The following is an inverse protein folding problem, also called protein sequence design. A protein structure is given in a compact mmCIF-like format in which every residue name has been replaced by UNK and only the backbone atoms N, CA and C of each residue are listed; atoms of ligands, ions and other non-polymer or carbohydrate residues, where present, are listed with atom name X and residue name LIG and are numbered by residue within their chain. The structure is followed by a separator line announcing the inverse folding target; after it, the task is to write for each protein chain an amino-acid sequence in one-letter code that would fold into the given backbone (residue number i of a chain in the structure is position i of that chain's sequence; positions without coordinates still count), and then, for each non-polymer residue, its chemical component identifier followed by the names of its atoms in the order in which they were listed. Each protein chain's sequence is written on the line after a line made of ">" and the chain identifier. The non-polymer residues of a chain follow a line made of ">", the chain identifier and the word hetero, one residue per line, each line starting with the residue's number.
data_IF_072779320153
#
_entry.id   IF_072779320153
#
_cell.length_a   1.000
_cell.length_b   1.000
_cell.length_c   1.000
_cell.angle_alpha   90.00
_cell.angle_beta   90.00
_cell.angle_gamma   90.00
#
_symmetry.space_group_name_H-M   'P 1'
#
loop_
_entity.id
_entity.type
_entity.pdbx_description
1 polymer ?
#
# COMPACT_ATOMS: atom_id res chain seq x y z
N UNK A 1 -21.95 -8.95 -17.19
CA UNK A 1 -23.00 -9.96 -16.44
C UNK A 1 -22.20 -10.11 -14.67
N UNK A 2 -23.39 -9.74 -13.93
CA UNK A 2 -22.92 -10.17 -12.42
C UNK A 2 -23.51 -11.71 -12.29
N UNK A 3 -22.31 -12.17 -11.77
CA UNK A 3 -22.36 -13.64 -10.92
C UNK A 3 -22.58 -13.42 -9.93
N UNK A 4 -24.55 -14.05 -9.31
CA UNK A 4 -24.62 -14.07 -7.96
C UNK A 4 -23.41 -15.08 -7.13
N UNK A 5 -22.79 -14.05 -5.98
CA UNK A 5 -22.10 -14.72 -5.11
C UNK A 5 -22.90 -16.39 -4.51
N UNK A 6 -21.81 -17.33 -4.34
CA UNK A 6 -22.29 -18.25 -3.87
C UNK A 6 -22.95 -18.75 -2.33
N UNK A 7 -23.04 -17.55 -1.74
CA UNK A 7 -24.53 -17.33 -0.61
C UNK A 7 -25.51 -17.30 -1.35
N UNK A 8 -25.63 -16.11 -2.05
CA UNK A 8 -26.77 -16.00 -2.64
C UNK A 8 -28.17 -17.29 -3.48
N UNK A 9 -27.06 -18.29 -3.79
CA UNK A 9 -27.48 -19.40 -3.86
C UNK A 9 -27.98 -19.93 -3.31
N UNK A 10 -27.11 -20.16 -2.31
CA UNK A 10 -27.84 -21.50 -0.99
C UNK A 10 -29.00 -20.52 -0.71
N UNK A 11 -28.98 -19.19 -0.52
CA UNK A 11 -30.28 -18.45 -0.24
C UNK A 11 -31.53 -18.96 -0.72
N UNK A 12 -31.24 -18.57 -1.99
CA UNK A 12 -31.62 -18.88 -2.77
C UNK A 12 -32.96 -20.35 -2.88
N UNK A 13 -31.79 -20.73 -2.78
CA UNK A 13 -32.20 -22.88 -2.50
C UNK A 13 -33.23 -22.72 -1.10
N UNK A 14 -32.68 -22.10 -0.26
CA UNK A 14 -33.46 -22.30 1.14
C UNK A 14 -34.69 -21.92 0.65
N UNK A 15 -35.10 -20.67 0.69
CA UNK A 15 -36.07 -20.00 0.46
C UNK A 15 -37.18 -20.56 -0.59
N UNK A 16 -36.51 -21.29 -1.33
CA UNK A 16 -37.15 -22.00 -2.72
C UNK A 16 -37.98 -23.42 -1.83
N UNK A 17 -37.37 -24.36 -1.31
CA UNK A 17 -37.58 -25.64 -0.48
C UNK A 17 -38.65 -25.34 0.99
N UNK A 18 -38.32 -24.14 1.59
CA UNK A 18 -38.96 -23.28 2.30
C UNK A 18 -40.71 -23.30 1.77
N UNK A 19 -40.74 -22.42 0.73
CA UNK A 19 -41.79 -22.11 -0.35
C UNK A 19 -42.67 -23.26 -0.75
N UNK A 20 -41.69 -24.50 -0.71
CA UNK A 20 -42.22 -25.62 -1.41
C UNK A 20 -43.05 -26.70 0.07
N UNK A 21 -42.39 -26.34 1.39
CA UNK A 21 -43.64 -26.96 2.44
C UNK A 21 -44.31 -26.37 2.99
N UNK A 22 -44.51 -25.11 2.18
CA UNK A 22 -45.29 -23.85 3.15
C UNK A 22 -46.66 -24.46 2.32
N UNK A 23 -46.49 -24.39 0.58
CA UNK A 23 -47.62 -24.84 0.38
C UNK A 23 -48.38 -26.36 0.13
N UNK A 24 -47.68 -27.44 0.81
CA UNK A 24 -47.65 -28.63 0.63
C UNK A 24 -48.57 -28.45 2.53
N UNK A 25 -48.20 -27.56 3.30
CA UNK A 25 -48.71 -27.22 4.76
C UNK A 25 -50.12 -26.71 4.71
N UNK A 26 -50.56 -25.38 3.91
CA UNK A 26 -51.13 -24.24 4.05
C UNK A 26 -52.65 -25.38 3.45
N UNK A 27 -52.30 -26.45 2.67
CA UNK A 27 -53.67 -27.27 1.88
C UNK A 27 -54.06 -28.23 3.21
N UNK A 28 -53.79 -28.52 4.28
CA UNK A 28 -53.93 -29.59 5.43
C UNK A 28 -54.75 -28.86 6.50
N UNK A 29 -54.36 -27.63 6.68
CA UNK A 29 -55.72 -27.35 8.25
C UNK A 29 -55.85 -25.43 8.18
N UNK A 30 -56.46 -24.89 8.32
CA UNK A 30 -57.06 -23.74 8.34
C UNK A 30 -57.34 -22.95 10.10
N UNK A 31 -56.64 -23.82 11.15
CA UNK A 31 -57.23 -23.14 12.74
C UNK A 31 -55.92 -22.90 13.13
N UNK A 32 -54.70 -22.61 12.20
CA UNK A 32 -53.55 -22.31 13.29
C UNK A 32 -52.99 -21.28 12.72
N UNK A 33 -54.29 -19.95 11.43
CA UNK A 33 -53.43 -19.22 10.81
C UNK A 33 -52.86 -18.42 11.28
N UNK A 34 -53.33 -17.50 12.51
CA UNK A 34 -52.65 -16.23 13.54
C UNK A 34 -51.17 -16.51 14.16
N UNK A 35 -51.02 -18.10 14.44
CA UNK A 35 -49.68 -18.42 15.25
C UNK A 35 -48.88 -18.45 14.23
N UNK A 36 -49.43 -19.05 13.07
CA UNK A 36 -48.20 -20.07 11.84
C UNK A 36 -47.87 -18.63 11.06
N UNK A 37 -48.64 -17.73 11.12
CA UNK A 37 -48.51 -16.59 10.20
C UNK A 37 -47.49 -15.60 11.13
N UNK A 38 -47.75 -15.70 12.54
CA UNK A 38 -46.35 -14.74 13.37
C UNK A 38 -45.64 -15.17 13.73
N UNK A 39 -45.32 -16.63 13.72
CA UNK A 39 -44.05 -17.45 13.52
C UNK A 39 -43.33 -17.17 12.45
N UNK A 40 -44.07 -17.53 11.24
CA UNK A 40 -43.35 -16.59 9.62
C UNK A 40 -43.05 -15.26 9.79
N UNK A 41 -43.66 -14.36 10.10
CA UNK A 41 -43.45 -13.09 9.96
C UNK A 41 -41.81 -12.76 10.96
N UNK A 42 -41.84 -13.81 11.91
CA UNK A 42 -40.43 -13.63 12.81
C UNK A 42 -39.44 -14.79 12.18
N UNK A 43 -39.93 -15.04 10.99
CA UNK A 43 -38.70 -16.27 10.23
C UNK A 43 -38.08 -15.70 9.52
N UNK A 44 -39.03 -15.16 8.75
CA UNK A 44 -38.29 -14.00 7.62
C UNK A 44 -37.77 -12.77 7.88
N UNK A 45 -38.24 -11.89 9.11
CA UNK A 45 -37.48 -11.13 9.81
C UNK A 45 -35.88 -11.47 10.47
N UNK A 46 -36.24 -12.58 10.63
CA UNK A 46 -34.58 -13.19 11.19
C UNK A 46 -33.92 -13.57 9.95
N UNK A 47 -34.38 -13.97 8.51
CA UNK A 47 -33.64 -14.33 7.93
C UNK A 47 -33.38 -12.99 6.99
N UNK A 48 -34.16 -11.97 6.84
CA UNK A 48 -33.43 -11.08 6.31
C UNK A 48 -32.53 -10.08 7.73
N UNK A 49 -32.17 -10.52 8.72
CA UNK A 49 -31.41 -9.91 9.64
C UNK A 49 -30.34 -10.50 9.42
N UNK A 50 -30.30 -11.74 9.18
CA UNK A 50 -28.78 -12.36 9.21
C UNK A 50 -28.50 -12.11 7.52
N UNK A 51 -29.13 -11.85 6.79
CA UNK A 51 -28.64 -10.94 5.01
C UNK A 51 -27.85 -9.72 5.58
N UNK A 52 -28.90 -9.08 6.04
CA UNK A 52 -28.43 -7.24 6.07
C UNK A 52 -27.33 -7.68 7.03
N UNK A 53 -26.91 -8.67 8.00
CA UNK A 53 -25.21 -8.67 8.67
C UNK A 53 -24.03 -9.43 7.77
N UNK A 54 -24.82 -10.36 6.63
CA UNK A 54 -23.61 -10.92 6.08
C UNK A 54 -23.20 -9.91 5.08
N UNK A 55 -24.34 -8.97 4.66
CA UNK A 55 -24.17 -7.99 3.47
C UNK A 55 -23.22 -6.75 3.76
N UNK A 56 -23.55 -6.43 5.34
CA UNK A 56 -22.75 -5.21 5.91
C UNK A 56 -21.17 -5.68 6.46
N UNK A 57 -21.31 -6.80 6.82
CA UNK A 57 -19.92 -7.72 6.67
C UNK A 57 -19.09 -8.06 5.43
N UNK A 58 -20.00 -8.39 4.06
CA UNK A 58 -18.87 -8.33 3.18
C UNK A 58 -18.66 -6.63 2.68
N UNK A 59 -19.44 -5.82 2.97
CA UNK A 59 -18.81 -4.51 2.59
C UNK A 59 -18.03 -3.81 3.56
N UNK A 60 -17.85 -4.46 4.77
CA UNK A 60 -16.92 -4.03 5.75
C UNK A 60 -15.66 -4.90 5.34
N UNK A 61 -15.53 -5.94 4.73
CA UNK A 61 -14.58 -6.90 4.16
C UNK A 61 -13.53 -5.82 3.14
N UNK A 62 -14.91 -5.96 2.18
CA UNK A 62 -14.46 -4.80 1.20
C UNK A 62 -13.71 -4.16 1.19
N UNK A 63 -14.16 -3.13 2.28
CA UNK A 63 -13.78 -1.44 2.22
C UNK A 63 -12.10 -1.66 3.30
N UNK A 64 -11.98 -2.89 4.52
CA UNK A 64 -11.05 -2.98 4.74
C UNK A 64 -9.80 -3.18 3.50
N UNK A 65 -10.42 -4.25 3.05
CA UNK A 65 -9.33 -4.86 1.83
C UNK A 65 -8.79 -3.23 0.80
N UNK A 66 -9.69 -2.19 0.60
CA UNK A 66 -9.25 -1.17 -0.16
C UNK A 66 -8.47 -0.04 0.92
N UNK A 67 -8.85 -0.14 1.81
CA UNK A 67 -8.53 0.85 2.41
C UNK A 67 -6.50 -0.20 2.86
N UNK A 68 -6.68 -1.00 3.31
CA UNK A 68 -5.09 -1.47 3.31
C UNK A 68 -4.64 -1.20 2.08
N UNK A 69 -5.09 -1.66 1.34
CA UNK A 69 -4.14 -1.32 -0.36
C UNK A 69 -3.86 0.09 -0.28
N UNK A 70 -4.78 0.80 -0.17
CA UNK A 70 -4.83 2.43 -0.01
C UNK A 70 -3.47 2.63 0.74
N UNK A 71 -3.85 2.36 2.08
CA UNK A 71 -2.46 2.31 3.03
C UNK A 71 -1.21 2.14 2.61
N UNK A 72 -1.19 0.92 1.71
CA UNK A 72 0.22 0.33 1.22
C UNK A 72 0.61 1.44 0.11
N UNK A 73 0.21 1.72 -0.06
CA UNK A 73 0.70 2.88 -1.54
C UNK A 73 0.85 3.99 -1.03
N UNK A 74 0.38 4.59 -0.03
CA UNK A 74 0.54 5.52 0.43
C UNK A 74 1.47 5.58 1.65
N UNK A 75 1.97 4.56 1.84
CA UNK A 75 3.49 4.41 2.37
C UNK A 75 4.68 3.86 1.36
N UNK A 76 4.40 3.42 0.39
CA UNK A 76 5.35 3.38 -0.57
C UNK A 76 5.42 5.12 -1.26
N UNK A 77 4.81 5.71 -1.21
CA UNK A 77 5.06 7.36 -1.57
C UNK A 77 5.20 8.13 -0.72
N UNK A 78 5.25 7.72 1.15
CA UNK A 78 5.49 8.58 1.97
C UNK A 78 7.22 8.36 1.93
N UNK A 79 7.44 6.78 1.81
CA UNK A 79 8.80 6.59 1.77
C UNK A 79 9.68 7.02 0.81
N UNK A 80 9.23 7.13 -0.83
CA UNK A 80 10.09 7.87 -1.51
C UNK A 80 9.78 9.68 -1.56
N UNK A 81 9.04 9.67 -1.01
CA UNK A 81 9.05 11.34 -0.40
C UNK A 81 10.08 11.75 0.53
N UNK A 82 10.01 10.88 1.38
CA UNK A 82 11.49 10.81 2.59
C UNK A 82 12.68 10.90 1.84
N UNK A 83 12.70 9.70 1.07
CA UNK A 83 14.22 9.87 0.60
C UNK A 83 14.25 11.19 -0.05
N UNK A 84 13.80 10.97 -1.13
CA UNK A 84 13.73 12.52 -1.56
C UNK A 84 13.88 13.84 -0.79
N UNK A 85 13.64 13.89 -0.07
CA UNK A 85 13.56 15.19 0.74
C UNK A 85 15.04 15.13 1.48
N UNK A 86 15.57 13.64 2.14
CA UNK A 86 16.39 13.52 2.24
C UNK A 86 17.75 13.74 1.80
N UNK A 87 17.76 13.68 0.50
CA UNK A 87 18.90 13.37 -0.60
C UNK A 87 18.38 15.06 -1.19
N UNK A 88 17.51 15.85 -0.84
CA UNK A 88 17.49 17.28 -1.55
C UNK A 88 18.57 18.07 0.46
N UNK A 89 18.05 17.70 1.29
CA UNK A 89 18.96 18.50 2.42
C UNK A 89 20.33 18.38 2.19
N UNK A 90 21.03 17.17 1.43
CA UNK A 90 22.28 16.43 1.75
C UNK A 90 22.70 17.54 0.28
N UNK A 91 21.82 17.32 -0.34
CA UNK A 91 22.40 18.27 -1.57
C UNK A 91 22.56 19.68 -1.73
N UNK A 92 21.87 20.16 -0.73
CA UNK A 92 21.65 21.77 -0.44
C UNK A 92 22.71 21.57 0.00
N UNK A 93 22.97 20.57 1.44
CA UNK A 93 24.64 21.00 2.44
C UNK A 93 26.00 20.72 1.75
N UNK A 94 25.80 20.45 0.28
CA UNK A 94 27.13 19.91 -0.88
C UNK A 94 27.21 21.52 -1.16
N UNK A 95 25.92 22.00 -1.83
CA UNK A 95 25.72 23.20 -2.76
C UNK A 95 26.79 23.78 -2.87
N UNK A 96 27.84 24.21 -4.05
CA UNK A 96 28.61 25.15 -3.53
C UNK A 96 29.82 24.65 -2.17
N UNK A 97 30.03 23.87 -1.83
CA UNK A 97 30.94 23.20 -0.99
C UNK A 97 31.44 22.36 -1.14
N UNK A 98 33.06 21.90 -0.97
CA UNK A 98 33.52 20.64 -0.74
C UNK A 98 33.52 20.22 0.53
N UNK A 99 32.50 19.28 1.05
CA UNK A 99 32.70 18.91 2.62
C UNK A 99 34.14 18.30 2.76
N UNK A 100 34.11 18.02 3.96
CA UNK A 100 35.31 17.33 4.49
C UNK A 100 34.68 15.85 5.03
N UNK A 101 35.76 14.75 4.98
CA UNK A 101 34.80 13.65 5.59
C UNK A 101 34.46 13.65 6.46
N UNK A 102 34.54 14.62 7.32
CA UNK A 102 34.18 14.55 8.72
C UNK A 102 32.35 15.13 9.08
N UNK A 103 32.34 15.96 8.17
CA UNK A 103 31.16 17.05 7.35
C UNK A 103 30.61 15.85 6.88
N UNK A 104 30.50 15.24 6.33
CA UNK A 104 30.15 13.96 4.93
C UNK A 104 29.57 12.95 6.17
N UNK A 105 30.75 12.07 6.85
CA UNK A 105 30.09 11.57 8.23
C UNK A 105 29.21 11.82 9.47
N UNK A 106 29.38 13.38 9.55
CA UNK A 106 28.12 14.11 10.10
C UNK A 106 27.03 13.65 9.74
N UNK A 107 26.75 13.88 8.36
CA UNK A 107 25.67 13.92 7.57
C UNK A 107 25.43 12.82 7.28
N UNK A 108 26.10 11.84 7.40
CA UNK A 108 25.99 9.98 7.42
C UNK A 108 25.86 9.38 8.24
N UNK A 109 26.24 10.46 9.89
CA UNK A 109 25.77 9.60 10.92
C UNK A 109 24.41 9.87 11.87
N UNK A 110 23.73 10.71 10.95
CA UNK A 110 22.24 11.20 11.14
C UNK A 110 21.56 9.62 10.34
N UNK A 111 22.22 9.03 9.91
CA UNK A 111 21.56 7.75 9.59
C UNK A 111 20.71 7.46 8.57
N UNK A 112 20.86 8.95 7.46
CA UNK A 112 19.99 9.19 6.82
C UNK A 112 19.87 8.17 5.52
N UNK A 113 20.80 8.32 4.85
CA UNK A 113 21.04 7.38 3.77
C UNK A 113 20.66 5.64 3.99
N UNK A 114 21.14 5.27 5.34
CA UNK A 114 21.18 4.03 6.25
C UNK A 114 19.77 3.82 6.17
N UNK A 115 18.73 4.87 6.38
CA UNK A 115 17.22 4.81 6.76
C UNK A 115 16.55 4.73 5.60
N UNK A 116 16.84 5.59 4.36
CA UNK A 116 15.98 5.40 2.97
C UNK A 116 16.28 3.89 2.91
N UNK A 117 17.54 3.65 2.70
CA UNK A 117 18.13 2.16 2.11
C UNK A 117 16.91 0.99 2.88
N UNK A 118 16.60 1.23 4.18
CA UNK A 118 16.42 0.15 5.37
C UNK A 118 14.94 0.72 4.87
N UNK A 119 14.27 1.92 4.63
CA UNK A 119 13.21 1.69 4.56
C UNK A 119 12.61 1.75 3.66
N UNK A 120 12.96 1.21 2.33
CA UNK A 120 12.62 0.65 0.72
C UNK A 120 12.59 -0.58 0.50
N UNK A 121 13.75 -1.02 1.02
CA UNK A 121 14.23 -2.65 1.82
C UNK A 121 12.81 -3.15 1.77
N UNK A 122 12.19 -2.38 3.53
CA UNK A 122 11.17 -3.14 4.22
C UNK A 122 9.62 -3.47 3.25
N UNK A 123 9.88 -2.27 1.79
CA UNK A 123 8.93 -2.43 1.06
C UNK A 123 8.53 -3.62 0.46
N UNK A 124 7.68 -5.02 0.77
CA UNK A 124 7.46 -6.23 0.13
C UNK A 124 7.23 -5.69 -1.16
N UNK A 125 8.07 -5.98 -2.81
CA UNK A 125 7.54 -5.86 -4.24
C UNK A 125 6.07 -6.38 -3.99
N UNK A 126 6.31 -7.89 -3.69
CA UNK A 126 4.94 -8.75 -3.88
C UNK A 126 3.82 -8.27 -3.26
N UNK A 127 3.94 -7.24 -2.74
CA UNK A 127 2.51 -6.76 -1.62
C UNK A 127 1.89 -5.55 -3.00
N UNK A 128 2.68 -5.52 -3.98
CA UNK A 128 2.13 -4.29 -5.13
C UNK A 128 1.16 -5.29 -5.92
N UNK A 129 0.44 -5.05 -6.38
CA UNK A 129 -0.65 -5.26 -6.95
C UNK A 129 -0.72 -4.79 -8.82
N UNK A 130 0.21 -3.51 -8.77
CA UNK A 130 0.68 -2.57 -9.62
C UNK A 130 1.71 -2.77 -9.96
N UNK A 131 2.31 -3.86 -11.39
CA UNK A 131 3.68 -3.96 -12.01
C UNK A 131 4.58 -2.60 -12.32
N UNK A 132 3.46 -1.71 -12.84
CA UNK A 132 4.47 -0.09 -13.28
C UNK A 132 5.54 0.35 -11.66
N UNK A 133 4.04 0.25 -10.76
CA UNK A 133 4.27 0.55 -9.20
C UNK A 133 5.47 0.42 -8.77
N UNK A 134 5.16 -1.44 -8.89
CA UNK A 134 6.54 -2.32 -8.06
C UNK A 134 7.81 -2.01 -9.74
N UNK A 135 7.91 -1.58 -10.29
CA UNK A 135 9.33 -2.28 -11.49
C UNK A 135 9.89 -0.48 -11.04
N UNK A 136 8.84 0.51 -10.96
CA UNK A 136 9.68 1.61 -10.02
C UNK A 136 10.30 1.82 -8.93
N UNK A 137 9.24 1.55 -7.91
CA UNK A 137 9.95 1.05 -6.85
C UNK A 137 11.38 0.00 -6.81
N UNK A 138 11.43 -1.17 -7.29
CA UNK A 138 12.98 -1.66 -7.96
C UNK A 138 13.49 -0.97 -8.07
N UNK A 139 12.88 -0.18 -9.03
CA UNK A 139 14.56 1.11 -9.80
C UNK A 139 15.02 1.78 -8.64
N UNK A 140 14.38 2.62 -8.13
CA UNK A 140 14.49 3.40 -6.91
C UNK A 140 15.39 3.04 -5.73
N UNK A 141 14.91 1.02 -5.26
CA UNK A 141 15.64 0.26 -4.28
C UNK A 141 17.61 0.36 -5.40
N UNK A 142 17.49 -0.12 -5.97
CA UNK A 142 18.36 -0.03 -7.28
C UNK A 142 19.48 1.31 -7.20
N UNK A 143 18.59 2.17 -7.53
CA UNK A 143 19.86 3.70 -7.68
C UNK A 143 20.02 3.74 -5.54
N UNK A 144 19.34 3.63 -4.88
CA UNK A 144 19.81 3.72 -3.40
C UNK A 144 20.75 2.86 -3.20
N UNK A 145 20.81 1.34 -3.65
CA UNK A 145 22.00 0.58 -3.59
C UNK A 145 23.40 0.60 -4.03
N UNK A 146 23.21 1.17 -5.27
CA UNK A 146 24.62 1.78 -5.96
C UNK A 146 25.18 3.22 -5.10
N UNK A 147 24.24 3.86 -4.81
CA UNK A 147 24.89 4.78 -4.51
C UNK A 147 25.52 4.60 -2.68
N UNK A 148 24.53 3.80 -1.95
CA UNK A 148 25.16 3.40 -0.83
C UNK A 148 26.27 2.53 -0.83
N UNK A 149 26.64 1.71 -2.25
CA UNK A 149 27.79 1.23 -2.55
C UNK A 149 28.83 2.19 -2.48
N UNK A 150 28.78 3.15 -3.55
CA UNK A 150 29.52 4.36 -4.22
C UNK A 150 29.96 4.91 -3.04
N UNK A 151 29.20 5.78 -1.52
CA UNK A 151 29.26 5.37 -0.29
C UNK A 151 30.21 5.20 0.40
N UNK A 152 30.20 3.55 0.24
CA UNK A 152 30.89 2.53 0.88
C UNK A 152 32.36 2.72 0.58
N UNK A 153 32.36 2.59 -0.49
CA UNK A 153 33.59 2.67 -1.54
C UNK A 153 34.57 4.03 -1.43
N UNK A 154 33.82 5.37 -1.27
CA UNK A 154 34.66 6.98 -1.10
C UNK A 154 34.54 6.79 0.70
N UNK A 155 34.36 6.30 1.99
CA UNK A 155 34.20 6.29 2.79
C UNK A 155 35.60 5.46 2.79
N UNK A 156 36.11 4.26 2.27
CA UNK A 156 37.53 3.52 2.59
C UNK A 156 38.36 4.23 1.78
N UNK A 157 38.08 4.40 0.59
CA UNK A 157 39.23 5.86 -0.44
C UNK A 157 39.83 6.98 1.13
N UNK A 158 38.73 8.12 1.72
CA UNK A 158 38.97 8.40 2.66
C UNK A 158 39.63 8.36 3.66
N UNK A 159 39.36 7.19 4.17
CA UNK A 159 40.32 6.42 5.42
C UNK A 159 41.92 6.52 4.81
N UNK A 160 42.29 5.95 3.52
CA UNK A 160 43.47 5.89 2.88
C UNK A 160 44.11 7.29 2.72
N UNK A 161 43.74 8.71 2.08
CA UNK A 161 43.63 9.69 1.70
C UNK A 161 43.99 10.90 3.31
N UNK A 162 44.80 11.67 2.95
CA UNK A 162 44.62 12.85 4.28
C UNK A 162 43.82 13.83 3.83
N UNK A 163 43.23 13.92 3.17
CA UNK A 163 42.08 14.56 2.45
C UNK A 163 41.08 14.66 1.31
N UNK A 164 40.12 13.23 1.79
CA UNK A 164 39.11 12.88 0.97
C UNK A 164 38.16 14.46 0.60
N UNK A 165 37.97 14.96 -0.25
CA UNK A 165 37.14 15.67 -0.65
C UNK A 165 35.65 14.97 -1.35
N UNK A 166 34.73 15.01 -0.59
CA UNK A 166 33.57 14.37 -1.68
C UNK A 166 32.98 15.61 -2.38
N UNK A 167 33.09 15.43 -3.63
CA UNK A 167 33.32 16.66 -4.48
C UNK A 167 31.94 16.73 -5.02
N UNK A 168 30.77 18.42 -5.31
CA UNK A 168 29.92 18.12 -5.32
C UNK A 168 29.18 17.78 -6.75
N UNK A 169 30.03 17.08 -7.60
CA UNK A 169 29.98 16.83 -9.19
C UNK A 169 29.19 15.51 -8.84
N UNK A 170 29.79 14.32 -7.97
CA UNK A 170 29.54 13.29 -7.25
C UNK A 170 28.14 13.10 -6.83
N UNK A 171 27.63 14.12 -5.51
CA UNK A 171 26.26 14.42 -5.06
C UNK A 171 25.34 14.61 -6.61
N UNK A 172 25.32 15.66 -7.41
CA UNK A 172 24.75 16.31 -8.70
C UNK A 172 24.19 15.10 -9.42
N UNK A 173 25.05 14.16 -9.85
CA UNK A 173 24.65 13.40 -10.29
C UNK A 173 23.57 12.20 -9.91
N UNK A 174 23.75 11.90 -8.23
CA UNK A 174 23.52 10.65 -7.74
C UNK A 174 21.79 11.70 -7.16
N UNK A 175 22.21 12.63 -6.96
CA UNK A 175 20.57 13.39 -6.64
C UNK A 175 19.68 13.25 -8.00
N UNK A 176 19.93 13.94 -9.32
CA UNK A 176 19.29 13.71 -10.29
C UNK A 176 18.65 12.48 -10.72
N UNK A 177 19.36 11.12 -10.27
CA UNK A 177 18.84 9.63 -10.39
C UNK A 177 18.10 9.15 -9.50
N UNK A 178 18.21 9.86 -8.17
CA UNK A 178 17.02 9.47 -7.36
C UNK A 178 15.76 10.39 -7.04
N UNK A 179 16.49 12.14 -7.89
CA UNK A 179 14.71 12.71 -7.40
C UNK A 179 14.15 11.67 -9.05
N UNK A 180 14.77 11.49 -10.02
CA UNK A 180 14.13 10.91 -11.16
C UNK A 180 13.04 9.81 -10.58
N UNK A 181 13.80 8.66 -10.11
CA UNK A 181 13.04 7.28 -9.39
C UNK A 181 12.14 7.86 -8.35
N UNK A 182 12.58 8.33 -7.47
CA UNK A 182 11.40 8.92 -6.31
C UNK A 182 10.21 10.08 -7.09
N UNK A 183 10.36 10.32 -7.68
CA UNK A 183 9.13 11.62 -8.66
C UNK A 183 8.65 10.31 -8.99
N UNK A 184 9.15 9.44 -9.50
CA UNK A 184 8.65 8.59 -10.69
C UNK A 184 7.94 7.58 -9.67
N UNK A 185 7.24 6.60 -8.18
CA UNK A 185 7.50 6.68 -7.59
C UNK A 185 5.94 7.79 -7.00
N UNK A 186 6.17 8.23 -6.94
CA UNK A 186 5.35 9.41 -6.21
C UNK A 186 4.23 9.35 -7.09
N UNK A 187 4.41 10.07 -8.02
CA UNK A 187 3.70 10.24 -9.47
C UNK A 187 2.71 8.52 -9.71
N UNK A 188 3.10 7.54 -9.88
CA UNK A 188 2.60 6.53 -10.10
C UNK A 188 1.71 5.98 -8.51
N UNK A 189 1.88 6.44 -7.64
CA UNK A 189 1.41 5.90 -6.41
C UNK A 189 -0.02 7.01 -6.23
N UNK A 190 0.74 8.23 -6.21
CA UNK A 190 -0.63 9.17 -6.58
C UNK A 190 -1.84 9.18 -7.70
N UNK A 191 -1.77 8.50 -8.76
CA UNK A 191 -2.33 8.07 -9.60
C UNK A 191 -3.01 6.69 -9.39
N UNK A 192 -2.47 5.84 -8.43
CA UNK A 192 -3.19 4.24 -8.02
C UNK A 192 -4.17 4.75 -6.89
N UNK A 193 -3.67 5.76 -5.96
CA UNK A 193 -4.78 6.29 -4.93
C UNK A 193 -5.93 7.54 -5.80
N UNK A 194 -5.56 7.57 -7.07
CA UNK A 194 -6.50 8.89 -7.19
C UNK A 194 -5.90 10.45 -7.16
N UNK A 195 -5.09 10.21 -6.43
CA UNK A 195 -4.60 11.73 -5.89
C UNK A 195 -3.86 12.29 -6.94
N UNK A 196 -3.58 13.70 -6.72
CA UNK A 196 -3.14 14.25 -7.33
C UNK A 196 -1.11 14.23 -6.81
N UNK A 197 -0.34 13.49 -7.80
CA UNK A 197 1.01 14.31 -7.29
C UNK A 197 1.72 15.48 -7.00
N UNK A 198 2.47 15.06 -5.54
CA UNK A 198 3.22 16.35 -5.24
C UNK A 198 4.05 16.63 -6.14
N UNK A 199 4.72 15.76 -7.03
CA UNK A 199 5.94 16.74 -8.03
C UNK A 199 5.74 16.00 -9.34
#
# INVERSE_FOLDING_TARGET
>A
MWKPSRPILALGAACAVATFVVVGAVTKDRSLFGQTVAAWAQAIFAAAAVFAAAWLQERFLRRQTQDQHRQRIENVASAARWVLQTYERIHQAVDGRNLSLRDFANLDGQGAFATAAKVLAELKLGDLDDHELATVVLTLQGVIADISAKREEQLEIAKRAPSPIVTERWLKQDYVMVFNAASAVERLAARAVGRKAAF
#
